data_IF_003895904260
#
_entry.id   IF_003895904260
#
_cell.length_a   1.000
_cell.length_b   1.000
_cell.length_c   1.000
_cell.angle_alpha   90.00
_cell.angle_beta   90.00
_cell.angle_gamma   90.00
#
_symmetry.space_group_name_H-M   'P 1'
#
loop_
_entity.id
_entity.type
_entity.pdbx_description
1 polymer ?
#
# COMPACT_ATOMS: atom_id res chain seq x y z
N UNK A 1 -11.43 -15.15 32.89
CA UNK A 1 -11.60 -14.17 31.54
C UNK A 1 -12.56 -13.84 30.49
N UNK A 2 -12.96 -13.40 29.67
CA UNK A 2 -13.35 -13.62 28.43
C UNK A 2 -12.20 -12.77 27.59
N UNK A 3 -12.15 -13.44 26.83
CA UNK A 3 -10.70 -13.20 25.65
C UNK A 3 -11.50 -11.67 25.07
N UNK A 4 -11.61 -10.39 24.99
CA UNK A 4 -12.03 -9.68 24.26
C UNK A 4 -10.93 -8.74 23.08
N UNK A 5 -10.93 -9.07 21.82
CA UNK A 5 -10.67 -8.43 20.99
C UNK A 5 -10.92 -6.90 20.31
N UNK A 6 -9.61 -6.25 20.20
CA UNK A 6 -9.89 -4.98 20.15
C UNK A 6 -9.48 -4.11 19.19
N UNK A 7 -9.84 -3.40 17.99
CA UNK A 7 -9.50 -2.95 16.54
C UNK A 7 -8.62 -1.36 16.91
N UNK A 8 -7.71 -1.49 16.78
CA UNK A 8 -6.65 0.00 17.22
C UNK A 8 -6.47 0.53 15.66
N UNK A 9 -6.98 2.08 15.58
CA UNK A 9 -6.60 3.03 14.47
C UNK A 9 -5.27 3.28 14.83
N UNK A 10 -4.09 3.50 13.88
CA UNK A 10 -2.86 4.02 14.17
C UNK A 10 -2.45 4.68 13.16
N UNK A 11 -2.44 5.56 13.15
CA UNK A 11 -1.43 6.59 12.41
C UNK A 11 0.12 6.69 12.61
N UNK A 12 0.66 6.78 11.77
CA UNK A 12 2.52 6.70 11.97
C UNK A 12 3.12 7.63 10.79
N UNK A 13 4.14 7.83 10.99
CA UNK A 13 4.73 8.29 10.14
C UNK A 13 6.38 7.48 9.48
N UNK A 14 6.04 6.93 8.72
CA UNK A 14 7.34 5.75 8.50
C UNK A 14 8.97 6.28 8.07
N UNK A 15 9.07 7.48 7.81
CA UNK A 15 10.04 8.08 7.53
C UNK A 15 11.19 7.35 8.32
N UNK A 16 11.33 7.60 9.80
CA UNK A 16 12.14 6.66 10.89
C UNK A 16 12.23 5.59 11.67
N UNK A 17 11.46 4.86 10.46
CA UNK A 17 10.86 3.82 11.38
C UNK A 17 10.92 2.57 10.03
N UNK A 18 11.63 1.70 10.63
CA UNK A 18 11.54 0.00 9.04
C UNK A 18 10.31 -0.84 9.27
N UNK A 19 9.33 0.22 8.62
CA UNK A 19 8.13 -0.46 8.17
C UNK A 19 7.39 -1.06 9.62
N UNK A 20 5.85 -1.50 9.58
CA UNK A 20 5.14 -2.02 10.17
C UNK A 20 5.30 -3.05 11.47
N UNK A 21 6.12 -4.34 10.45
CA UNK A 21 6.91 -5.82 10.86
C UNK A 21 7.90 -5.32 12.00
N UNK A 22 7.94 -6.23 12.62
CA UNK A 22 8.92 -6.46 13.88
C UNK A 22 10.10 -6.88 13.10
N UNK A 23 10.98 -6.32 13.48
CA UNK A 23 12.42 -7.06 12.38
C UNK A 23 13.45 -7.61 14.16
N UNK A 24 14.20 -8.31 13.88
CA UNK A 24 14.80 -9.15 14.79
C UNK A 24 15.96 -7.62 15.28
N UNK A 25 15.97 -7.66 16.21
CA UNK A 25 17.10 -6.75 17.04
C UNK A 25 18.22 -6.94 16.55
N UNK A 26 19.24 -6.87 15.52
CA UNK A 26 20.64 -7.20 15.50
C UNK A 26 21.19 -5.56 16.33
N UNK A 27 21.94 -5.70 17.01
CA UNK A 27 22.99 -4.65 17.37
C UNK A 27 22.52 -3.57 17.41
N UNK A 28 21.71 -2.43 18.55
CA UNK A 28 21.93 -0.91 18.79
C UNK A 28 22.13 -0.21 17.12
N UNK A 29 20.99 0.24 16.89
CA UNK A 29 20.54 0.77 16.12
C UNK A 29 19.17 1.37 15.45
N UNK A 30 19.12 2.58 16.65
CA UNK A 30 18.17 3.53 15.88
C UNK A 30 17.35 3.59 15.39
N UNK A 31 16.84 2.39 15.20
CA UNK A 31 15.62 2.00 14.07
C UNK A 31 14.73 0.75 14.61
N UNK A 32 13.63 1.41 14.87
CA UNK A 32 12.25 0.94 15.50
C UNK A 32 11.31 0.60 14.96
N UNK A 33 10.61 -0.54 14.56
CA UNK A 33 9.56 -0.50 13.77
C UNK A 33 8.19 -0.08 14.64
N UNK A 34 6.96 -0.08 13.30
CA UNK A 34 5.77 0.67 14.38
C UNK A 34 5.35 -0.59 15.17
N UNK A 35 5.78 -1.91 14.60
CA UNK A 35 5.10 -2.82 15.47
C UNK A 35 5.45 -3.05 17.20
N UNK A 36 7.05 -2.89 17.18
CA UNK A 36 8.11 -2.60 18.46
C UNK A 36 7.34 -1.49 19.20
N UNK A 37 7.01 -0.20 18.12
CA UNK A 37 6.21 0.85 19.54
C UNK A 37 4.82 0.82 19.79
N UNK A 38 3.98 0.38 19.02
CA UNK A 38 2.85 0.27 19.90
C UNK A 38 3.10 -1.29 20.61
N UNK A 39 3.37 -1.94 20.61
CA UNK A 39 3.70 -2.98 21.83
C UNK A 39 4.49 -2.43 23.03
N UNK A 40 5.57 -1.63 22.89
CA UNK A 40 6.16 -1.12 24.04
C UNK A 40 4.90 -0.01 24.51
N UNK A 41 4.16 0.62 23.86
CA UNK A 41 3.55 1.50 24.19
C UNK A 41 2.03 0.48 24.73
N UNK A 42 1.52 0.19 24.20
CA UNK A 42 0.45 -1.08 25.39
C UNK A 42 1.02 -1.83 26.48
N UNK A 43 2.02 -2.43 26.22
CA UNK A 43 3.26 -2.44 27.80
C UNK A 43 2.85 -1.87 29.18
N UNK A 44 3.36 -0.26 28.55
CA UNK A 44 3.14 0.76 30.05
C UNK A 44 1.71 0.64 29.82
N UNK A 45 0.40 0.60 29.65
CA UNK A 45 -1.08 1.03 29.85
C UNK A 45 -1.35 -0.22 31.12
N UNK A 46 -0.41 -1.02 31.43
CA UNK A 46 -0.54 -2.26 32.59
C UNK A 46 -1.85 -3.24 32.10
N UNK A 47 -2.01 -3.37 30.70
CA UNK A 47 -3.39 -4.63 30.46
C UNK A 47 -3.03 -5.84 31.17
N UNK A 48 -4.02 -6.54 31.41
CA UNK A 48 -3.90 -7.82 32.88
C UNK A 48 -3.42 -8.76 31.62
N UNK A 49 -3.36 -8.92 30.01
CA UNK A 49 -2.83 -9.58 29.45
C UNK A 49 -2.89 -9.23 27.57
N UNK A 50 -1.70 -8.51 27.25
CA UNK A 50 -1.34 -8.78 25.32
C UNK A 50 -1.04 -10.32 24.97
N UNK A 51 -1.77 -11.20 24.42
CA UNK A 51 -1.42 -12.09 23.62
C UNK A 51 -0.62 -12.21 22.82
N UNK A 52 -0.94 -11.36 22.10
CA UNK A 52 -1.05 -11.73 20.34
C UNK A 52 -1.48 -10.07 20.13
N UNK A 53 -0.31 -9.36 18.87
CA UNK A 53 -0.63 -8.18 18.21
C UNK A 53 -0.37 -8.53 16.63
N UNK A 54 -1.70 -7.87 15.91
CA UNK A 54 -1.61 -8.39 14.74
C UNK A 54 -2.17 -7.19 14.14
N UNK A 55 -1.24 -6.98 12.90
CA UNK A 55 -1.79 -5.40 11.44
C UNK A 55 -1.87 -6.40 10.20
N UNK A 56 -2.83 -5.15 10.15
CA UNK A 56 -3.55 -5.25 8.98
C UNK A 56 -3.18 -5.37 7.65
N UNK A 57 -1.67 -4.75 7.43
CA UNK A 57 -0.86 -4.77 6.39
C UNK A 57 0.43 -4.31 6.84
N UNK A 58 1.27 -4.46 5.46
CA UNK A 58 2.96 -4.26 5.67
C UNK A 58 3.20 -3.34 4.87
N UNK A 59 3.64 -2.07 5.38
CA UNK A 59 4.53 -0.71 4.93
C UNK A 59 6.07 -1.03 4.77
N UNK A 60 6.28 -0.52 3.59
CA UNK A 60 7.98 -0.61 3.55
C UNK A 60 8.51 1.14 4.09
N UNK A 61 9.74 0.91 4.98
CA UNK A 61 10.07 2.44 5.31
C UNK A 61 10.13 3.71 4.29
N UNK A 62 9.52 5.04 4.58
CA UNK A 62 9.87 6.02 3.92
C UNK A 62 9.75 7.70 4.35
N UNK A 63 10.99 7.93 4.14
CA UNK A 63 11.10 9.66 4.48
C UNK A 63 10.54 10.22 3.19
N UNK A 64 9.70 11.24 3.78
CA UNK A 64 8.75 12.00 2.65
C UNK A 64 9.38 12.63 1.08
N UNK A 65 8.89 12.45 0.40
CA UNK A 65 10.08 12.42 -1.48
C UNK A 65 8.98 13.29 -2.17
N UNK A 66 8.70 14.30 -2.26
CA UNK A 66 7.91 15.02 -3.38
C UNK A 66 8.51 14.51 -4.50
N UNK A 67 8.26 13.46 -5.65
CA UNK A 67 8.77 13.40 -6.61
C UNK A 67 8.57 14.90 -7.54
N UNK A 68 9.52 15.65 -7.99
CA UNK A 68 8.94 16.18 -9.18
C UNK A 68 9.09 15.86 -10.67
N UNK A 69 8.25 15.48 -11.04
CA UNK A 69 8.31 15.29 -12.39
C UNK A 69 8.03 16.50 -13.30
N UNK A 70 9.51 16.88 -13.63
CA UNK A 70 9.36 17.40 -14.74
C UNK A 70 8.70 17.41 -16.16
N UNK A 71 7.88 18.25 -16.65
CA UNK A 71 7.03 17.93 -17.65
C UNK A 71 7.04 17.34 -19.01
N UNK A 72 6.29 16.66 -19.55
CA UNK A 72 4.58 16.61 -19.78
C UNK A 72 3.74 15.72 -18.53
N UNK A 73 3.51 15.67 -17.39
CA UNK A 73 2.33 15.01 -16.64
C UNK A 73 1.17 14.77 -16.85
N UNK A 74 1.04 14.07 -18.25
CA UNK A 74 -0.41 14.51 -18.50
C UNK A 74 -1.54 13.11 -17.90
N UNK A 75 -2.55 13.45 -17.06
CA UNK A 75 -3.13 12.94 -16.58
C UNK A 75 -4.76 12.32 -17.45
N UNK A 76 -4.89 12.96 -18.55
CA UNK A 76 -5.74 12.66 -19.11
C UNK A 76 -5.38 10.96 -19.83
N UNK A 77 -4.42 10.77 -19.74
CA UNK A 77 -4.01 9.72 -20.58
C UNK A 77 -4.04 8.05 -19.64
N UNK A 78 -4.26 8.61 -18.35
CA UNK A 78 -4.38 7.59 -17.23
C UNK A 78 -5.30 7.02 -16.93
N UNK A 79 -6.84 7.80 -17.54
CA UNK A 79 -8.09 7.18 -17.43
C UNK A 79 -8.26 5.53 -17.99
N UNK A 80 -7.72 5.42 -19.31
CA UNK A 80 -7.71 3.99 -20.35
C UNK A 80 -6.71 2.87 -19.33
N UNK A 81 -6.15 3.42 -18.78
CA UNK A 81 -5.16 2.88 -18.06
C UNK A 81 -5.54 2.51 -16.82
N UNK A 82 -5.92 2.96 -15.80
CA UNK A 82 -6.91 2.98 -14.60
C UNK A 82 -8.18 1.96 -14.75
N UNK A 83 -8.62 1.93 -15.87
CA UNK A 83 -9.71 1.02 -16.40
C UNK A 83 -9.07 -0.41 -16.95
N UNK A 84 -8.09 -0.31 -17.36
CA UNK A 84 -7.48 -1.66 -17.36
C UNK A 84 -6.86 -2.63 -15.78
N UNK A 85 -6.40 -1.73 -15.57
CA UNK A 85 -5.73 -2.28 -14.34
C UNK A 85 -6.93 -2.95 -13.20
N UNK A 86 -8.18 -2.23 -12.97
CA UNK A 86 -9.21 -2.34 -12.40
C UNK A 86 -10.03 -4.06 -13.05
N UNK A 87 -10.20 -4.82 -11.80
CA UNK A 87 -11.14 -6.07 -12.24
C UNK A 87 -9.40 -7.41 -11.56
N UNK A 88 -9.40 -8.31 -11.67
CA UNK A 88 -8.91 -9.75 -11.28
C UNK A 88 -7.79 -10.03 -12.44
N UNK A 89 -6.20 -9.83 -12.24
CA UNK A 89 -5.43 -9.90 -12.82
C UNK A 89 -4.36 -10.44 -12.26
N UNK A 90 -3.44 -11.46 -13.26
CA UNK A 90 -1.97 -11.75 -12.54
C UNK A 90 -1.17 -10.76 -12.86
N UNK A 91 -0.57 -10.25 -11.35
CA UNK A 91 0.11 -8.70 -11.80
C UNK A 91 1.35 -9.48 -11.18
N UNK A 92 2.04 -10.20 -12.19
CA UNK A 92 3.56 -10.89 -11.27
C UNK A 92 4.41 -9.63 -11.99
N UNK A 93 4.11 -9.34 -13.32
CA UNK A 93 4.74 -8.19 -13.63
C UNK A 93 5.02 -7.36 -12.60
N UNK A 94 4.16 -6.76 -12.21
CA UNK A 94 3.85 -5.68 -11.03
C UNK A 94 4.66 -6.09 -9.59
N UNK A 95 5.36 -7.56 -9.52
CA UNK A 95 5.88 -7.97 -8.05
C UNK A 95 7.31 -7.72 -8.10
N UNK A 96 7.68 -7.84 -6.96
CA UNK A 96 9.15 -8.05 -6.64
C UNK A 96 9.72 -9.37 -7.11
N UNK A 97 10.78 -9.22 -8.09
CA UNK A 97 11.49 -10.35 -8.02
C UNK A 97 11.76 -11.55 -7.44
N UNK A 98 11.23 -12.61 -7.04
CA UNK A 98 11.37 -13.51 -5.61
C UNK A 98 12.32 -14.09 -5.88
N UNK A 99 13.32 -14.21 -4.44
CA UNK A 99 14.78 -14.93 -3.98
C UNK A 99 14.32 -16.47 -4.47
N UNK A 100 15.69 -16.83 -5.10
CA UNK A 100 15.76 -18.01 -5.63
C UNK A 100 15.78 -19.41 -4.34
N UNK A 101 14.82 -20.19 -4.42
CA UNK A 101 14.60 -21.30 -3.28
C UNK A 101 12.88 -20.66 -2.98
N UNK A 102 12.07 -19.29 -3.00
CA UNK A 102 11.30 -19.19 -2.51
C UNK A 102 10.17 -19.73 -2.67
N UNK A 103 9.09 -20.48 -2.28
CA UNK A 103 7.59 -20.96 -2.08
C UNK A 103 7.07 -19.89 -3.63
N UNK A 104 6.61 -20.64 -4.76
CA UNK A 104 5.76 -19.76 -5.30
C UNK A 104 4.46 -18.91 -5.04
N UNK A 105 4.41 -17.99 -4.97
CA UNK A 105 3.20 -17.54 -4.63
C UNK A 105 2.16 -17.34 -5.37
N UNK A 106 0.84 -17.04 -5.46
CA UNK A 106 -0.66 -16.99 -6.45
C UNK A 106 -0.53 -15.27 -6.48
N UNK A 107 0.16 -14.88 -7.50
CA UNK A 107 -0.01 -13.61 -7.82
C UNK A 107 -1.15 -13.23 -8.70
N UNK A 108 -2.49 -13.90 -8.67
CA UNK A 108 -3.66 -13.25 -8.71
C UNK A 108 -4.37 -12.35 -8.02
N UNK A 109 -4.20 -11.23 -8.17
CA UNK A 109 -5.53 -10.33 -7.13
C UNK A 109 -6.49 -8.93 -8.11
N UNK A 110 -6.97 -8.62 -7.25
CA UNK A 110 -8.07 -8.01 -7.93
C UNK A 110 -8.54 -6.28 -7.74
N UNK A 111 -7.85 -5.34 -8.14
CA UNK A 111 -8.33 -4.27 -7.93
C UNK A 111 -9.61 -3.87 -8.05
N UNK A 112 -10.23 -3.19 -7.20
CA UNK A 112 -11.48 -2.91 -7.14
C UNK A 112 -11.60 -1.75 -7.70
N UNK A 113 -10.73 -0.61 -7.36
CA UNK A 113 -10.74 0.57 -8.03
C UNK A 113 -9.36 0.97 -7.85
N UNK A 114 -9.26 2.22 -9.10
CA UNK A 114 -7.80 3.03 -9.33
C UNK A 114 -8.44 4.40 -9.33
N UNK A 115 -7.86 5.41 -8.83
CA UNK A 115 -8.21 6.53 -9.21
C UNK A 115 -6.75 7.43 -8.78
N UNK A 116 -7.24 8.86 -10.16
CA UNK A 116 -5.73 9.70 -9.88
C UNK A 116 -6.74 10.58 -10.07
N UNK A 117 -5.90 11.69 -8.97
CA UNK A 117 -6.90 13.07 -8.56
C UNK A 117 -6.19 14.27 -8.04
N UNK A 118 -6.36 15.30 -8.37
CA UNK A 118 -5.72 16.55 -8.09
C UNK A 118 -5.68 16.23 -6.44
N UNK A 119 -4.28 16.00 -6.04
CA UNK A 119 -3.78 16.46 -4.68
C UNK A 119 -3.40 17.55 -4.30
N UNK A 120 -3.12 17.97 -2.95
CA UNK A 120 -3.35 19.05 -2.46
C UNK A 120 -1.45 18.92 -1.56
N UNK A 121 -0.81 19.80 -1.61
CA UNK A 121 0.42 20.07 -0.90
C UNK A 121 0.69 19.52 0.50
N UNK A 122 1.30 18.64 1.29
CA UNK A 122 1.71 18.32 1.99
C UNK A 122 1.91 19.37 3.44
N UNK A 123 2.68 20.61 2.99
CA UNK A 123 3.00 21.89 3.70
C UNK A 123 2.09 22.94 3.16
N UNK A 124 1.65 23.65 3.99
CA UNK A 124 1.32 25.31 3.74
C UNK A 124 2.26 25.68 2.93
N UNK A 125 1.60 26.26 1.60
CA UNK A 125 2.53 26.76 0.41
C UNK A 125 3.09 28.26 1.00
N UNK A 126 2.46 28.83 2.09
CA UNK A 126 2.85 30.02 2.92
C UNK A 126 4.11 29.75 3.60
N UNK A 127 4.45 28.94 3.82
CA UNK A 127 5.82 28.18 4.40
C UNK A 127 7.19 28.03 3.39
N UNK A 128 6.96 27.37 2.10
CA UNK A 128 7.64 27.60 1.18
C UNK A 128 7.15 27.43 -0.86
N UNK A 129 6.84 28.99 -0.95
CA UNK A 129 6.85 29.34 -2.21
C UNK A 129 7.02 28.58 -3.18
N UNK A 130 7.92 27.95 -2.92
CA UNK A 130 7.91 26.77 -4.54
C UNK A 130 6.82 25.79 -4.60
N UNK A 131 6.09 24.93 -3.64
CA UNK A 131 4.93 24.22 -3.45
C UNK A 131 4.00 25.18 -4.30
N UNK A 132 3.80 26.54 -4.54
CA UNK A 132 2.51 26.71 -5.23
C UNK A 132 3.22 26.49 -7.19
N UNK A 133 4.37 26.24 -7.09
CA UNK A 133 4.92 25.94 -8.81
C UNK A 133 4.65 24.61 -9.32
N UNK A 134 4.14 23.75 -7.94
CA UNK A 134 3.98 21.85 -8.56
C UNK A 134 2.47 22.01 -8.30
N UNK A 135 2.83 20.48 -9.06
CA UNK A 135 1.03 20.38 -9.25
C UNK A 135 1.44 18.73 -8.42
N UNK A 136 0.07 18.54 -7.60
CA UNK A 136 0.06 17.15 -6.73
C UNK A 136 -0.94 16.18 -7.38
N UNK A 137 -0.73 15.02 -7.14
CA UNK A 137 -1.53 14.14 -7.75
C UNK A 137 -1.81 12.69 -6.70
N UNK A 138 -2.66 12.46 -6.75
CA UNK A 138 -2.55 11.55 -5.14
C UNK A 138 -3.50 10.30 -6.06
N UNK A 139 -2.92 9.00 -6.05
CA UNK A 139 -2.89 7.77 -6.57
C UNK A 139 -3.88 7.15 -5.46
N UNK A 140 -5.23 6.80 -5.57
CA UNK A 140 -5.51 5.69 -4.63
C UNK A 140 -6.03 4.62 -5.34
N UNK A 141 -5.21 3.15 -4.88
CA UNK A 141 -5.22 1.72 -5.02
C UNK A 141 -6.34 1.46 -3.65
N UNK A 142 -7.76 0.66 -4.29
CA UNK A 142 -8.30 -0.20 -3.39
C UNK A 142 -8.07 -1.60 -3.93
N UNK A 143 -8.35 -2.62 -3.60
CA UNK A 143 -8.28 -3.94 -3.46
C UNK A 143 -7.80 -4.59 -2.33
N UNK A 144 -8.51 -5.79 -2.22
CA UNK A 144 -8.49 -7.18 -0.98
C UNK A 144 -7.26 -7.04 -0.62
N UNK A 145 -6.05 -7.07 -1.70
CA UNK A 145 -4.79 -7.44 -1.01
C UNK A 145 -3.98 -7.49 -2.21
N UNK A 146 -2.34 -6.95 -2.01
CA UNK A 146 -1.47 -6.84 -2.98
C UNK A 146 -0.34 -7.30 -2.90
N UNK A 147 0.34 -7.76 -4.35
CA UNK A 147 1.73 -8.42 -3.95
C UNK A 147 2.65 -7.26 -3.48
N UNK A 148 3.88 -8.00 -2.98
CA UNK A 148 4.87 -6.96 -2.50
C UNK A 148 5.70 -5.98 -3.68
N UNK A 149 5.72 -4.66 -3.58
CA UNK A 149 5.44 -3.69 -4.70
C UNK A 149 4.83 -3.28 -5.42
N UNK A 150 3.30 -4.02 -5.40
CA UNK A 150 2.91 -4.09 -6.46
C UNK A 150 1.97 -2.09 -6.58
N UNK A 151 2.02 -1.95 -5.98
CA UNK A 151 1.05 -0.41 -5.82
C UNK A 151 2.10 0.41 -6.00
N UNK A 152 3.56 0.40 -5.49
CA UNK A 152 4.62 1.15 -6.09
C UNK A 152 4.51 1.02 -7.43
N UNK A 153 4.68 -0.03 -8.04
CA UNK A 153 4.97 -0.91 -9.26
C UNK A 153 4.01 0.05 -10.55
N UNK A 154 2.26 0.05 -9.98
CA UNK A 154 1.35 0.38 -10.82
C UNK A 154 1.63 1.44 -11.13
N UNK A 155 2.09 2.32 -9.97
CA UNK A 155 2.03 3.99 -9.70
C UNK A 155 3.39 4.22 -10.88
N UNK A 156 4.46 3.37 -10.65
CA UNK A 156 5.48 3.76 -11.54
C UNK A 156 5.24 3.55 -13.45
N UNK A 157 4.07 2.94 -13.49
CA UNK A 157 3.59 2.15 -15.00
C UNK A 157 2.47 3.73 -14.64
N UNK A 158 1.90 4.39 -14.27
CA UNK A 158 0.72 5.54 -14.16
C UNK A 158 1.56 6.70 -14.25
N UNK A 159 2.64 7.00 -13.79
CA UNK A 159 3.77 7.68 -14.22
C UNK A 159 4.43 7.46 -15.63
N UNK A 160 4.63 6.63 -16.16
CA UNK A 160 5.15 6.67 -17.79
C UNK A 160 4.46 6.50 -18.48
N UNK A 161 3.14 6.49 -18.17
CA UNK A 161 2.33 6.53 -19.13
C UNK A 161 1.71 8.12 -19.20
N UNK A 162 1.77 8.80 -18.38
CA UNK A 162 1.11 10.00 -18.03
C UNK A 162 2.67 10.99 -18.77
N UNK A 163 4.01 10.62 -18.63
CA UNK A 163 5.08 10.87 -19.28
C UNK A 163 5.36 11.01 -20.90
N UNK A 164 3.93 9.54 -21.04
CA UNK A 164 4.60 9.27 -22.86
C UNK A 164 5.63 8.09 -22.69
N UNK A 165 6.43 7.54 -22.16
CA UNK A 165 7.38 6.70 -22.28
C UNK A 165 6.74 5.56 -22.24
N UNK A 166 5.60 5.04 -21.83
CA UNK A 166 4.58 4.14 -22.07
C UNK A 166 3.41 4.33 -22.32
N UNK A 167 2.48 3.37 -23.68
CA UNK A 167 1.29 3.88 -24.24
C UNK A 167 0.39 2.32 -23.53
N UNK A 168 -0.79 2.82 -24.10
CA UNK A 168 -2.06 1.72 -23.09
C UNK A 168 -1.69 -0.24 -23.11
N UNK A 169 -0.78 0.09 -24.80
CA UNK A 169 -0.04 -1.48 -25.91
C UNK A 169 0.71 -2.51 -24.29
N UNK A 170 1.56 -1.40 -24.27
CA UNK A 170 3.03 -1.90 -23.03
C UNK A 170 2.44 -1.96 -21.76
N UNK A 171 1.72 -1.36 -21.26
CA UNK A 171 0.82 -1.81 -19.73
C UNK A 171 0.18 -3.48 -20.53
N UNK A 172 -1.07 -3.65 -21.15
CA UNK A 172 -1.65 -4.59 -21.67
C UNK A 172 -0.30 -5.91 -21.38
N UNK A 173 0.25 -5.47 -22.36
CA UNK A 173 1.44 -6.73 -22.20
C UNK A 173 1.96 -6.78 -21.22
N UNK A 174 2.11 -6.13 -20.13
CA UNK A 174 2.88 -6.62 -18.27
C UNK A 174 1.62 -7.44 -18.07
N UNK A 175 0.16 -7.69 -18.22
CA UNK A 175 -0.71 -8.29 -18.11
C UNK A 175 -0.60 -9.81 -18.94
N UNK A 176 -1.13 -9.57 -19.84
CA UNK A 176 -1.15 -10.67 -20.67
C UNK A 176 0.36 -11.70 -20.82
N UNK A 177 1.15 -10.71 -20.20
CA UNK A 177 2.28 -11.92 -20.51
C UNK A 177 3.22 -11.74 -18.39
N UNK A 178 1.98 -12.29 -17.74
CA UNK A 178 2.90 -12.02 -16.18
C UNK A 178 3.82 -12.98 -16.04
N UNK A 179 5.15 -12.51 -15.26
CA UNK A 179 6.33 -12.61 -15.09
C UNK A 179 7.43 -11.51 -14.42
N UNK A 180 7.86 -11.85 -13.10
CA UNK A 180 8.50 -11.05 -12.73
C UNK A 180 9.73 -10.29 -13.13
N UNK A 181 10.26 -10.91 -14.69
CA UNK A 181 11.39 -10.56 -15.12
C UNK A 181 10.82 -9.69 -16.28
N UNK A 182 9.13 -9.65 -16.34
CA UNK A 182 8.68 -8.76 -17.71
C UNK A 182 8.76 -7.20 -17.43
N UNK A 183 8.99 -6.95 -16.34
CA UNK A 183 9.37 -5.26 -15.35
C UNK A 183 9.38 -4.19 -16.52
N UNK A 184 8.74 -3.82 -17.02
CA UNK A 184 9.25 -2.87 -18.37
C UNK A 184 10.05 -1.66 -17.83
N UNK A 185 11.17 -1.94 -18.80
CA UNK A 185 12.72 -0.81 -17.79
C UNK A 185 11.87 0.93 -18.28
N UNK A 186 11.29 1.00 -18.95
CA UNK A 186 11.04 2.36 -19.44
C UNK A 186 9.99 2.85 -18.31
N UNK A 187 9.80 2.06 -17.12
CA UNK A 187 9.13 2.52 -15.86
C UNK A 187 9.86 2.23 -15.01
N UNK A 188 9.62 3.50 -13.94
CA UNK A 188 10.45 3.41 -12.80
C UNK A 188 9.53 3.50 -11.50
N UNK A 189 10.45 2.12 -10.65
CA UNK A 189 9.53 2.06 -9.44
C UNK A 189 9.40 3.08 -8.45
N UNK A 190 8.01 3.60 -8.09
CA UNK A 190 7.50 4.63 -7.14
C UNK A 190 8.41 5.00 -6.10
N UNK A 191 9.15 5.38 -5.48
CA UNK A 191 9.74 5.30 -3.92
C UNK A 191 8.55 5.02 -2.99
N UNK A 192 9.41 4.66 -2.34
CA UNK A 192 8.30 3.98 -1.00
C UNK A 192 7.67 5.12 -0.34
N UNK A 193 8.21 6.23 -0.25
CA UNK A 193 8.07 7.28 0.52
C UNK A 193 7.00 8.34 0.53
N UNK A 194 5.93 8.16 -0.65
CA UNK A 194 4.64 8.86 -1.10
C UNK A 194 3.84 7.80 -0.90
N UNK A 195 3.65 6.19 0.02
CA UNK A 195 3.23 5.31 -0.51
C UNK A 195 2.16 5.49 1.22
N UNK A 196 1.07 5.25 1.60
CA UNK A 196 0.41 5.37 2.72
C UNK A 196 -0.91 4.59 2.85
N UNK A 197 -1.04 3.61 3.84
CA UNK A 197 -2.38 3.04 3.81
C UNK A 197 -3.21 3.57 4.41
N UNK A 198 -4.60 3.73 3.49
CA UNK A 198 -5.08 4.85 3.67
C UNK A 198 -6.57 4.55 4.97
N UNK A 199 -7.10 3.61 4.67
CA UNK A 199 -7.97 2.80 5.49
C UNK A 199 -8.22 1.46 4.99
N UNK A 200 -8.54 0.37 5.93
CA UNK A 200 -8.89 -1.01 6.32
C UNK A 200 -10.21 -1.32 6.39
N UNK A 201 -10.87 -1.83 5.65
CA UNK A 201 -12.32 -2.55 5.72
C UNK A 201 -12.28 -3.85 6.27
N UNK A 202 -13.29 -3.71 7.64
CA UNK A 202 -13.55 -5.08 8.18
C UNK A 202 -15.12 -5.11 8.02
N UNK A 203 -15.83 -6.29 7.66
CA UNK A 203 -16.89 -7.04 7.76
C UNK A 203 -17.44 -6.89 9.65
N UNK A 204 -18.32 -6.22 9.59
CA UNK A 204 -19.15 -5.90 11.20
C UNK A 204 -19.00 -6.92 12.18
N UNK A 205 -19.32 -8.12 11.81
CA UNK A 205 -19.35 -9.74 12.26
C UNK A 205 -17.94 -9.74 13.10
N UNK A 206 -17.01 -9.36 12.64
CA UNK A 206 -15.15 -9.88 13.12
C UNK A 206 -15.66 -9.19 13.65
N UNK A 207 -16.13 -8.53 14.75
CA UNK A 207 -15.66 -7.83 16.40
C UNK A 207 -17.46 -7.77 16.60
N UNK A 208 -18.11 -8.58 16.31
CA UNK A 208 -19.32 -8.96 17.32
C UNK A 208 -19.45 -9.90 18.76
N UNK A 209 -19.37 -9.32 19.51
CA UNK A 209 -19.28 -10.36 20.52
C UNK A 209 -19.50 -11.69 20.50
N UNK A 210 -19.21 -12.73 20.55
CA UNK A 210 -19.69 -14.10 20.88
C UNK A 210 -20.81 -14.17 21.79
N UNK A 211 -22.08 -13.64 21.43
CA UNK A 211 -22.93 -13.72 22.45
C UNK A 211 -24.35 -13.22 22.10
N UNK A 212 -24.82 -13.82 20.72
CA UNK A 212 -25.85 -13.52 20.17
C UNK A 212 -26.17 -14.65 18.74
N UNK A 213 -25.60 -15.77 19.38
CA UNK A 213 -26.44 -17.20 18.65
C UNK A 213 -27.75 -17.10 19.37
N UNK A 214 -29.20 -16.41 18.76
CA UNK A 214 -30.40 -16.71 18.87
C UNK A 214 -29.86 -17.28 17.79
N UNK A 215 -30.38 -18.71 17.37
CA UNK A 215 -30.08 -19.39 16.17
C UNK A 215 -31.46 -18.74 15.45
N UNK A 216 -30.98 -18.54 13.94
CA UNK A 216 -31.59 -18.34 12.86
C UNK A 216 -30.83 -19.05 11.90
N UNK A 217 -31.00 -20.41 11.70
CA UNK A 217 -30.07 -20.99 10.21
C UNK A 217 -30.71 -20.30 9.21
N UNK A 218 -30.01 -19.75 8.11
CA UNK A 218 -30.37 -19.57 6.73
C UNK A 218 -31.03 -20.83 6.57
N UNK A 219 -32.32 -20.55 6.10
CA UNK A 219 -33.11 -21.43 5.43
C UNK A 219 -33.10 -21.18 4.33
N UNK A 220 -32.54 -21.88 3.23
CA UNK A 220 -32.34 -22.26 1.32
C UNK A 220 -32.15 -21.17 0.72
#
# INVERSE_FOLDING_TARGET
MSMRRYLLHIGYCGSMLRGVQKQREEHEALFVSVGGLVEKGLKRLRPESIEQLYFSSRTDTGKYLLVLLLPPFDAERLESVCRLLEGVHDFASFANVQSKGSIPRETLREIKSITVTPGQPLLDPTLDPLYSQLQFWDVTVHGKSFLYRQVRRTVGVLVGVAQGRLNLEDVQHLLDHPSQRNWNSKATVAPPDGLFLLDVEYPPHVFAEEGDDSGQSPQE
#
